data_IF_650242640565
#
_entry.id   IF_650242640565
#
_cell.length_a   1.000
_cell.length_b   1.000
_cell.length_c   1.000
_cell.angle_alpha   90.00
_cell.angle_beta   90.00
_cell.angle_gamma   90.00
#
_symmetry.space_group_name_H-M   'P 1'
#
loop_
_entity.id
_entity.type
_entity.pdbx_description
1 polymer ?
#
# COMPACT_ATOMS: atom_id res chain seq x y z
N UNK A 1 -35.25 64.58 66.90
CA UNK A 1 -34.33 62.65 67.44
C UNK A 1 -34.16 62.52 65.83
N UNK A 2 -33.24 62.37 65.22
CA UNK A 2 -32.85 61.72 64.56
C UNK A 2 -33.38 61.61 63.17
N UNK A 3 -32.40 62.29 62.25
CA UNK A 3 -32.55 62.17 60.77
C UNK A 3 -31.79 60.89 59.84
N UNK A 4 -33.00 60.45 59.40
CA UNK A 4 -32.20 59.46 57.83
C UNK A 4 -32.18 59.87 56.81
N UNK A 5 -31.66 60.28 55.78
CA UNK A 5 -31.29 60.28 54.34
C UNK A 5 -31.43 58.87 53.43
N UNK A 6 -32.01 58.82 52.07
CA UNK A 6 -31.50 57.47 51.63
C UNK A 6 -31.93 58.29 49.97
N UNK A 7 -31.10 58.38 49.34
CA UNK A 7 -31.15 59.08 47.80
C UNK A 7 -30.80 57.49 47.23
N UNK A 8 -31.47 57.08 46.19
CA UNK A 8 -31.53 56.37 45.13
C UNK A 8 -30.74 56.43 43.75
N UNK A 9 -29.73 56.06 43.37
CA UNK A 9 -29.19 56.64 42.05
C UNK A 9 -30.30 54.98 41.57
N UNK A 10 -30.49 55.71 40.14
CA UNK A 10 -31.35 54.76 39.43
C UNK A 10 -30.05 55.22 38.14
N UNK A 11 -29.67 53.62 37.63
CA UNK A 11 -28.61 53.91 36.70
C UNK A 11 -29.53 53.60 34.98
N UNK A 12 -28.64 54.55 34.45
CA UNK A 12 -29.57 54.28 33.00
C UNK A 12 -29.13 52.86 32.00
N UNK A 13 -29.90 51.93 31.77
CA UNK A 13 -29.18 51.22 30.39
C UNK A 13 -29.21 51.79 29.19
N UNK A 14 -28.05 51.64 28.90
CA UNK A 14 -28.01 51.67 27.14
C UNK A 14 -28.19 50.75 26.35
N UNK A 15 -29.20 50.80 25.54
CA UNK A 15 -29.58 49.95 24.56
C UNK A 15 -28.27 50.24 23.41
N UNK A 16 -27.33 48.79 22.97
CA UNK A 16 -26.82 48.91 21.71
C UNK A 16 -27.59 47.81 20.88
N UNK A 17 -28.10 48.72 19.66
CA UNK A 17 -28.50 47.87 18.57
C UNK A 17 -27.12 46.94 17.81
N UNK A 18 -26.64 46.11 17.74
CA UNK A 18 -25.52 45.41 16.96
C UNK A 18 -26.42 45.05 15.71
N UNK A 19 -26.50 45.69 14.56
CA UNK A 19 -26.41 45.36 13.41
C UNK A 19 -25.16 44.70 13.11
N UNK A 20 -25.24 43.27 12.63
CA UNK A 20 -23.89 41.83 12.60
C UNK A 20 -24.52 41.07 11.27
N UNK A 21 -24.48 41.48 10.01
CA UNK A 21 -24.65 40.81 8.72
C UNK A 21 -23.49 39.36 8.99
N UNK A 22 -23.72 38.73 9.49
CA UNK A 22 -23.04 37.45 9.43
C UNK A 22 -23.52 36.21 8.24
N UNK A 23 -22.93 36.42 7.26
CA UNK A 23 -23.44 35.38 6.39
C UNK A 23 -22.17 34.62 6.71
N UNK A 24 -22.78 33.70 7.88
CA UNK A 24 -22.30 32.19 8.28
C UNK A 24 -22.04 31.53 7.34
N UNK A 25 -21.82 31.21 5.68
CA UNK A 25 -21.53 30.29 4.76
C UNK A 25 -20.46 29.36 6.14
N UNK A 26 -20.98 28.42 6.64
CA UNK A 26 -20.39 27.09 7.00
C UNK A 26 -20.33 26.23 5.50
N UNK A 27 -19.05 26.61 4.97
CA UNK A 27 -18.62 25.44 4.37
C UNK A 27 -18.94 23.96 4.93
N UNK A 28 -19.71 23.24 4.52
CA UNK A 28 -19.77 21.61 4.55
C UNK A 28 -18.00 21.37 4.43
N UNK A 29 -17.86 20.56 6.15
CA UNK A 29 -16.59 19.60 5.43
C UNK A 29 -17.25 18.62 5.65
N UNK A 30 -16.12 17.61 5.07
CA UNK A 30 -15.70 15.98 5.54
C UNK A 30 -13.88 15.94 5.80
N UNK A 31 -14.11 14.84 6.15
CA UNK A 31 -12.78 14.19 7.09
C UNK A 31 -11.85 13.03 5.81
N UNK A 32 -10.41 13.44 5.70
CA UNK A 32 -9.75 12.71 4.59
C UNK A 32 -8.62 12.55 5.89
N UNK A 33 -8.36 11.14 5.37
CA UNK A 33 -7.11 9.97 6.22
C UNK A 33 -6.22 9.20 4.93
N UNK A 34 -5.15 9.06 5.21
CA UNK A 34 -4.42 8.52 4.47
C UNK A 34 -3.14 7.70 5.20
N UNK A 35 -3.48 6.50 5.11
CA UNK A 35 -2.61 5.64 5.10
C UNK A 35 -1.30 5.26 4.20
N UNK A 36 -0.64 5.12 4.51
CA UNK A 36 1.09 4.09 3.62
C UNK A 36 1.62 2.84 4.02
N UNK A 37 1.33 1.98 3.57
CA UNK A 37 1.71 0.39 3.68
C UNK A 37 2.61 -0.33 2.34
N UNK A 38 3.42 -1.04 2.62
CA UNK A 38 4.15 -1.65 1.92
C UNK A 38 4.57 -3.27 2.00
N UNK A 39 5.13 -3.67 0.81
CA UNK A 39 5.59 -4.93 0.51
C UNK A 39 6.87 -5.19 0.10
N UNK A 40 7.67 -5.81 1.20
CA UNK A 40 8.71 -5.71 1.52
C UNK A 40 9.83 -6.16 0.58
N UNK A 41 10.74 -5.28 0.37
CA UNK A 41 11.88 -5.80 -0.72
C UNK A 41 13.45 -6.65 0.10
N UNK A 42 13.95 -7.66 -0.30
CA UNK A 42 14.54 -8.30 0.15
C UNK A 42 16.20 -7.42 0.36
N UNK A 43 17.44 -7.52 1.45
CA UNK A 43 18.39 -7.01 1.26
C UNK A 43 17.90 -5.07 1.43
N UNK A 44 17.07 -4.31 1.84
CA UNK A 44 16.27 -3.56 2.56
C UNK A 44 16.43 -3.30 4.32
N UNK A 45 16.74 -2.73 5.08
CA UNK A 45 17.12 -3.14 6.41
C UNK A 45 16.33 -1.57 7.38
N UNK A 46 16.05 -0.79 6.36
CA UNK A 46 15.25 0.47 6.48
C UNK A 46 15.02 1.45 5.25
N UNK A 47 13.96 2.07 5.31
CA UNK A 47 13.33 2.66 3.90
C UNK A 47 12.65 4.12 4.99
N UNK A 48 13.60 5.08 5.14
CA UNK A 48 13.10 6.61 5.78
C UNK A 48 12.31 7.24 4.78
N UNK A 49 11.02 7.64 5.05
CA UNK A 49 10.18 8.49 3.90
C UNK A 49 9.66 9.59 5.09
N UNK A 50 10.43 10.95 4.14
CA UNK A 50 10.06 12.22 4.97
C UNK A 50 9.07 12.86 3.75
N UNK A 51 7.94 13.09 4.64
CA UNK A 51 6.55 13.52 4.19
C UNK A 51 6.60 14.76 4.14
N UNK A 52 6.30 15.99 3.44
CA UNK A 52 6.35 17.18 3.33
C UNK A 52 4.82 17.92 3.04
N UNK A 53 4.34 17.72 2.11
CA UNK A 53 2.48 18.25 2.27
C UNK A 53 1.98 17.15 1.05
N UNK A 54 0.68 17.30 1.73
CA UNK A 54 -0.61 17.11 1.11
C UNK A 54 -0.72 17.56 0.15
N UNK A 55 -0.87 17.36 -1.42
CA UNK A 55 -1.21 18.89 -2.16
C UNK A 55 -2.42 17.95 -2.91
N UNK A 56 -4.01 18.91 -2.85
CA UNK A 56 -4.83 18.27 -4.11
C UNK A 56 -5.36 19.73 -4.89
N UNK A 57 -5.45 19.43 -5.83
CA UNK A 57 -6.39 20.42 -6.95
C UNK A 57 -8.04 19.71 -6.83
N UNK A 58 -9.29 21.29 -6.38
CA UNK A 58 -10.57 20.87 -6.62
C UNK A 58 -10.77 21.38 -7.98
N UNK A 59 -12.62 20.81 -8.33
CA UNK A 59 -12.87 20.90 -9.04
C UNK A 59 -12.99 22.54 -9.48
N UNK A 60 -12.64 23.34 -9.07
CA UNK A 60 -13.00 24.76 -9.45
C UNK A 60 -11.23 25.08 -9.94
N UNK A 61 -10.45 24.03 -9.59
CA UNK A 61 -9.06 24.59 -10.40
C UNK A 61 -8.12 24.71 -9.07
N UNK A 62 -8.74 25.04 -7.56
CA UNK A 62 -7.92 25.62 -6.93
C UNK A 62 -7.29 24.82 -5.70
N UNK A 63 -5.48 24.91 -5.68
CA UNK A 63 -4.75 23.94 -5.17
C UNK A 63 -4.57 24.46 -3.47
N UNK A 64 -5.42 23.15 -3.07
CA UNK A 64 -4.58 23.23 -1.22
C UNK A 64 -3.70 22.66 -0.94
N UNK A 65 -3.23 22.75 -0.18
CA UNK A 65 -1.64 22.33 0.23
C UNK A 65 -2.26 22.43 2.13
N UNK A 66 -1.57 21.20 2.56
CA UNK A 66 -1.45 20.95 4.14
C UNK A 66 -0.21 19.93 4.51
N UNK A 67 0.59 20.83 5.50
CA UNK A 67 1.60 20.10 5.85
C UNK A 67 1.76 19.15 6.84
N UNK A 68 2.88 18.29 6.03
CA UNK A 68 2.76 17.01 6.95
C UNK A 68 3.92 16.97 7.81
N UNK A 69 4.44 18.03 7.82
CA UNK A 69 5.34 18.44 9.21
C UNK A 69 6.76 17.57 8.95
N UNK A 70 7.51 17.50 7.71
CA UNK A 70 8.45 16.44 7.81
C UNK A 70 8.69 15.28 8.15
N UNK A 71 7.87 14.76 8.19
CA UNK A 71 7.73 13.60 9.31
C UNK A 71 8.13 12.34 8.83
N UNK A 72 9.17 12.14 9.10
CA UNK A 72 9.85 10.92 9.19
C UNK A 72 9.32 9.47 9.20
N UNK A 73 9.00 8.19 8.20
CA UNK A 73 8.96 6.80 9.13
C UNK A 73 9.56 5.82 8.39
N UNK A 74 9.50 5.23 8.82
CA UNK A 74 10.05 3.55 8.37
C UNK A 74 9.20 3.05 7.37
N UNK A 75 9.39 3.20 6.13
CA UNK A 75 8.35 2.33 5.46
C UNK A 75 8.21 0.85 5.59
N UNK A 76 9.15 -0.09 5.87
CA UNK A 76 9.32 -1.30 6.44
C UNK A 76 8.66 -1.75 7.60
N UNK A 77 8.18 -0.68 8.54
CA UNK A 77 7.59 -1.14 9.60
C UNK A 77 5.93 -1.53 9.26
N UNK A 78 5.86 -1.70 8.05
CA UNK A 78 3.98 -1.65 7.28
C UNK A 78 3.78 -1.87 6.82
N UNK A 79 4.03 -3.42 6.80
CA UNK A 79 4.07 -4.44 5.68
C UNK A 79 2.52 -5.01 5.58
N UNK A 80 2.04 -5.89 4.49
CA UNK A 80 1.35 -6.80 4.14
C UNK A 80 0.01 -6.06 4.57
N UNK A 81 -1.10 -6.47 5.28
CA UNK A 81 -2.09 -5.38 6.31
C UNK A 81 -1.88 -4.39 6.69
N UNK A 82 -0.48 -3.80 7.55
CA UNK A 82 -0.41 -3.06 8.59
C UNK A 82 0.06 -1.62 7.55
N UNK A 83 -0.66 -0.45 7.79
CA UNK A 83 -0.22 0.93 7.76
C UNK A 83 0.33 1.98 8.48
N UNK A 84 1.23 2.89 8.01
CA UNK A 84 1.09 3.90 8.50
C UNK A 84 -0.20 5.12 8.64
N UNK A 85 -0.59 5.40 9.59
CA UNK A 85 -1.83 6.75 9.06
C UNK A 85 -0.39 8.23 9.08
N UNK A 86 -0.56 8.30 7.86
CA UNK A 86 0.41 9.71 7.38
C UNK A 86 -0.57 10.70 7.47
N UNK A 87 -1.91 10.84 7.41
CA UNK A 87 -2.81 12.13 7.30
C UNK A 87 -3.69 11.34 8.21
N UNK A 88 -4.13 12.33 9.54
CA UNK A 88 -5.57 12.09 10.18
C UNK A 88 -6.38 12.54 9.93
N UNK A 89 -7.49 12.48 10.03
CA UNK A 89 -8.67 13.22 9.83
C UNK A 89 -8.70 14.59 9.77
N UNK A 90 -7.78 15.01 8.75
CA UNK A 90 -7.89 16.44 7.75
C UNK A 90 -9.31 17.13 7.86
N UNK A 91 -9.81 18.20 7.94
CA UNK A 91 -11.09 18.54 7.70
C UNK A 91 -11.35 19.15 6.24
N UNK A 92 -11.42 18.57 5.22
CA UNK A 92 -11.51 19.10 4.18
C UNK A 92 -12.33 19.75 3.32
N UNK A 93 -13.01 20.79 2.64
CA UNK A 93 -14.25 21.38 1.89
C UNK A 93 -14.69 20.18 1.21
N UNK A 94 -16.38 20.23 1.28
CA UNK A 94 -17.10 19.30 0.20
C UNK A 94 -16.35 19.29 -0.98
N UNK A 95 -16.29 18.52 -1.89
CA UNK A 95 -15.64 18.34 -2.95
C UNK A 95 -15.00 17.02 -3.78
N UNK A 96 -15.33 17.36 -5.46
CA UNK A 96 -14.35 16.22 -6.15
C UNK A 96 -12.42 16.50 -6.28
N UNK A 97 -11.64 16.23 -5.89
CA UNK A 97 -10.36 16.63 -5.92
C UNK A 97 -9.42 15.76 -6.68
N UNK A 98 -8.39 16.39 -7.95
CA UNK A 98 -8.12 15.66 -8.38
C UNK A 98 -6.57 15.73 -8.24
N UNK A 99 -5.25 15.14 -8.83
CA UNK A 99 -4.01 15.40 -8.69
C UNK A 99 -3.33 15.40 -7.36
N UNK A 100 -4.25 14.46 -6.92
CA UNK A 100 -3.92 14.25 -5.02
C UNK A 100 -2.46 13.78 -4.81
N UNK A 101 -1.46 14.10 -4.50
CA UNK A 101 -0.16 13.74 -4.15
C UNK A 101 0.42 13.86 -2.82
N UNK A 102 1.01 12.99 -2.43
CA UNK A 102 1.90 13.52 -1.06
C UNK A 102 3.85 13.90 -1.71
N UNK A 103 3.86 15.50 -1.72
CA UNK A 103 5.15 16.00 -1.35
C UNK A 103 6.08 14.87 -0.83
N UNK A 104 7.62 15.19 -1.05
CA UNK A 104 8.58 14.00 -0.70
C UNK A 104 10.16 15.06 -0.52
N UNK A 105 10.33 14.97 0.73
CA UNK A 105 11.60 15.37 0.60
C UNK A 105 12.91 14.51 0.36
N UNK A 106 12.95 15.04 -1.10
CA UNK A 106 14.58 14.02 -1.71
C UNK A 106 15.54 13.84 -0.72
N UNK A 107 15.90 12.55 -1.12
CA UNK A 107 17.11 12.27 0.28
C UNK A 107 18.45 13.01 -1.01
N UNK A 108 19.64 13.21 0.23
CA UNK A 108 21.24 13.54 -0.33
C UNK A 108 21.90 12.19 0.08
N UNK A 109 21.33 11.64 1.38
CA UNK A 109 22.17 10.35 1.63
C UNK A 109 22.47 11.02 3.29
N UNK A 110 22.03 12.32 3.57
CA UNK A 110 22.20 12.79 5.00
C UNK A 110 20.83 13.36 5.50
N UNK A 111 20.12 13.83 4.51
CA UNK A 111 18.82 14.83 5.17
C UNK A 111 18.13 13.86 3.92
N UNK A 112 16.42 14.00 4.17
CA UNK A 112 15.42 13.47 3.31
C UNK A 112 14.90 12.13 3.48
N UNK A 113 14.73 11.78 2.79
CA UNK A 113 14.50 10.39 2.35
C UNK A 113 15.20 9.49 2.37
N UNK A 114 15.73 8.00 2.16
CA UNK A 114 17.10 7.46 2.53
C UNK A 114 16.83 5.86 2.23
N UNK A 115 17.80 4.67 1.93
CA UNK A 115 17.54 3.55 2.42
C UNK A 115 18.57 3.24 3.07
N UNK A 116 19.00 1.83 4.19
CA UNK A 116 19.89 1.59 3.87
C UNK A 116 19.72 -0.02 4.63
N UNK A 117 20.73 -0.87 3.84
CA UNK A 117 20.85 -2.29 3.23
C UNK A 117 22.11 -3.06 3.32
N UNK A 118 22.35 -2.84 4.71
CA UNK A 118 23.47 -3.37 5.29
C UNK A 118 24.94 -2.75 4.91
N UNK A 119 24.87 -1.81 3.76
CA UNK A 119 26.40 -1.56 3.65
C UNK A 119 26.62 -0.08 4.05
N UNK A 120 25.25 0.59 4.50
CA UNK A 120 25.21 1.86 5.08
C UNK A 120 24.02 2.56 4.70
N UNK A 121 23.63 3.93 4.71
CA UNK A 121 22.97 4.71 4.47
C UNK A 121 22.80 5.59 3.23
N UNK A 122 21.94 5.22 2.08
CA UNK A 122 21.61 5.63 0.73
C UNK A 122 20.90 6.57 0.82
N UNK A 123 20.94 7.86 -0.44
CA UNK A 123 20.01 8.78 -0.60
C UNK A 123 18.63 7.96 -1.44
N UNK A 124 17.49 8.61 -1.12
CA UNK A 124 16.41 8.13 -2.10
C UNK A 124 15.88 9.08 -3.01
N UNK A 125 15.77 9.14 -3.93
CA UNK A 125 14.92 9.98 -4.91
C UNK A 125 13.66 8.97 -5.41
N UNK A 126 12.30 9.50 -5.12
CA UNK A 126 11.06 9.65 -5.17
C UNK A 126 10.68 9.94 -7.13
N UNK A 127 10.24 9.27 -7.86
CA UNK A 127 9.87 9.86 -9.02
C UNK A 127 9.44 11.10 -8.46
N UNK A 128 9.47 12.13 -9.51
CA UNK A 128 8.98 13.64 -9.31
C UNK A 128 9.25 14.63 -8.44
N UNK A 129 9.13 14.12 -7.31
CA UNK A 129 9.38 14.16 -5.78
C UNK A 129 8.15 14.18 -5.12
N UNK A 130 7.26 13.06 -5.40
CA UNK A 130 6.13 13.17 -4.82
C UNK A 130 5.20 11.85 -4.76
N UNK A 131 4.11 11.39 -3.85
CA UNK A 131 3.74 9.83 -3.66
C UNK A 131 2.42 10.12 -4.72
N UNK A 132 2.25 9.66 -5.84
CA UNK A 132 0.44 9.73 -6.12
C UNK A 132 -0.72 9.19 -5.24
N UNK A 133 -2.13 9.70 -5.56
CA UNK A 133 -2.94 9.53 -5.11
C UNK A 133 -4.14 9.37 -5.72
N UNK A 134 -4.83 8.56 -5.94
CA UNK A 134 -6.22 8.70 -6.91
C UNK A 134 -6.99 9.70 -6.46
N UNK A 135 -8.02 10.04 -7.62
CA UNK A 135 -8.55 11.16 -7.42
C UNK A 135 -9.85 11.00 -6.06
N UNK A 136 -9.78 11.88 -5.36
CA UNK A 136 -10.81 11.34 -3.98
C UNK A 136 -12.13 12.67 -4.37
N UNK A 137 -13.06 11.97 -3.21
CA UNK A 137 -14.74 12.76 -3.20
C UNK A 137 -14.43 13.22 -1.62
N UNK A 138 -14.80 14.17 -1.40
CA UNK A 138 -14.84 14.28 0.11
C UNK A 138 -16.37 14.51 0.23
N UNK A 139 -16.82 13.95 1.25
CA UNK A 139 -18.61 14.46 1.37
C UNK A 139 -18.76 15.24 2.85
N UNK A 140 -20.00 15.52 2.96
CA UNK A 140 -20.22 16.21 4.00
C UNK A 140 -20.22 15.02 5.49
N UNK A 141 -19.68 16.00 7.22
CA UNK A 141 -19.65 14.49 7.42
C UNK A 141 -19.90 13.19 7.66
N UNK A 142 -18.66 12.96 6.77
CA UNK A 142 -18.09 11.22 6.79
C UNK A 142 -16.80 11.65 6.48
N UNK A 143 -15.91 10.55 6.86
CA UNK A 143 -14.52 10.16 6.80
C UNK A 143 -14.36 9.61 5.24
N UNK A 144 -13.24 9.62 4.47
CA UNK A 144 -12.90 9.30 3.21
C UNK A 144 -11.21 8.59 3.86
N UNK A 145 -10.98 7.47 4.43
CA UNK A 145 -9.69 6.67 4.22
C UNK A 145 -9.36 6.06 3.12
N UNK A 146 -8.23 6.46 2.43
CA UNK A 146 -7.05 5.90 1.31
C UNK A 146 -6.21 4.99 2.00
N UNK A 147 -5.68 4.58 1.59
CA UNK A 147 -4.13 3.94 1.52
C UNK A 147 -3.28 3.62 0.11
N UNK A 148 -1.94 4.47 0.25
CA UNK A 148 -1.50 4.15 -0.74
C UNK A 148 -0.21 2.81 -0.35
N UNK A 149 -0.57 1.92 -1.32
CA UNK A 149 0.33 0.88 -1.17
C UNK A 149 1.96 0.94 -2.16
N UNK A 150 2.98 0.98 -1.33
CA UNK A 150 4.36 0.89 -2.26
C UNK A 150 5.02 -0.92 -2.36
N UNK A 151 5.03 -1.00 -3.77
CA UNK A 151 5.44 -2.25 -3.47
C UNK A 151 6.66 -1.82 -3.97
N UNK A 152 7.92 -2.40 -3.13
CA UNK A 152 9.40 -1.92 -3.20
C UNK A 152 10.04 -3.26 -3.92
N UNK A 153 9.50 -4.01 -4.11
CA UNK A 153 10.31 -5.36 -4.92
C UNK A 153 10.41 -4.64 -6.51
N UNK A 154 8.90 -4.30 -6.67
CA UNK A 154 9.06 -3.26 -8.22
C UNK A 154 9.01 -2.02 -8.39
N UNK A 155 9.33 -1.21 -7.41
CA UNK A 155 9.52 0.35 -7.16
C UNK A 155 10.80 0.70 -6.68
N UNK A 156 11.83 -0.02 -5.67
CA UNK A 156 12.90 0.09 -5.59
C UNK A 156 14.01 -0.34 -6.06
N UNK A 157 15.02 0.71 -6.93
CA UNK A 157 16.07 0.20 -7.18
C UNK A 157 16.78 1.05 -7.14
N UNK A 158 18.24 1.02 -7.80
CA UNK A 158 19.62 1.22 -7.20
C UNK A 158 20.24 1.99 -8.89
N UNK A 159 20.34 2.65 -9.01
CA UNK A 159 20.96 3.26 -9.86
C UNK A 159 22.19 4.37 -9.87
N UNK A 160 23.44 4.13 -10.09
CA UNK A 160 24.74 4.88 -9.75
C UNK A 160 25.19 5.25 -8.52
N UNK A 161 24.84 4.48 -7.67
CA UNK A 161 24.57 4.54 -5.63
C UNK A 161 23.66 5.27 -5.37
N UNK A 162 22.57 5.47 -5.67
CA UNK A 162 21.28 6.03 -5.29
C UNK A 162 19.84 5.44 -5.43
N UNK A 163 19.15 5.21 -4.87
CA UNK A 163 18.10 4.36 -4.83
C UNK A 163 17.10 5.60 -5.05
N UNK A 164 16.16 4.51 -5.78
CA UNK A 164 14.75 5.37 -7.27
C UNK A 164 13.60 4.94 -6.59
N UNK A 165 12.91 5.60 -6.23
CA UNK A 165 11.37 4.94 -6.04
C UNK A 165 10.51 5.55 -7.07
N UNK A 166 10.18 4.68 -7.76
CA UNK A 166 9.30 4.89 -9.36
C UNK A 166 7.52 4.87 -8.99
N UNK A 167 6.82 5.78 -9.05
CA UNK A 167 5.59 5.62 -9.26
C UNK A 167 4.78 3.90 -9.97
N UNK A 168 5.34 3.68 -10.77
CA UNK A 168 4.98 2.77 -11.39
C UNK A 168 4.56 0.97 -10.50
N UNK A 169 4.92 0.94 -9.26
CA UNK A 169 5.13 0.15 -7.92
C UNK A 169 3.82 1.10 -7.20
N UNK A 170 3.02 1.60 -7.45
CA UNK A 170 2.33 2.60 -6.29
C UNK A 170 0.72 2.70 -6.66
N UNK A 171 0.06 2.24 -5.79
CA UNK A 171 -1.52 2.35 -6.09
C UNK A 171 -1.81 2.58 -4.88
N UNK A 172 -3.13 3.60 -5.02
CA UNK A 172 -4.11 3.89 -3.90
C UNK A 172 -5.04 2.97 -4.21
N UNK A 173 -5.86 3.20 -3.21
CA UNK A 173 -7.29 2.43 -2.27
C UNK A 173 -7.99 3.39 -1.86
N UNK A 174 -9.27 2.82 -2.16
CA UNK A 174 -10.59 3.35 -0.56
C UNK A 174 -10.13 2.39 -0.10
N UNK A 175 -10.17 2.55 1.53
CA UNK A 175 -10.18 1.39 2.20
C UNK A 175 -11.78 0.60 2.45
N UNK A 176 -12.87 1.32 2.23
CA UNK A 176 -14.09 1.16 1.60
C UNK A 176 -14.29 -0.35 0.40
N UNK A 177 -13.39 -0.38 -0.70
CA UNK A 177 -13.45 -0.86 -1.33
C UNK A 177 -12.37 -1.87 -1.77
N UNK A 178 -11.56 -2.06 -0.65
CA UNK A 178 -10.04 -2.79 -0.75
C UNK A 178 -10.66 -3.95 0.19
N UNK A 179 -9.64 -5.05 0.16
CA UNK A 179 -9.59 -6.09 0.49
C UNK A 179 -8.00 -6.73 1.08
N UNK A 180 -7.71 -7.90 1.87
CA UNK A 180 -6.13 -8.21 1.91
C UNK A 180 -6.49 -9.87 1.35
N UNK A 181 -5.50 -10.01 0.61
CA UNK A 181 -4.65 -11.50 0.39
C UNK A 181 -4.20 -11.95 1.58
N UNK A 182 -3.94 -13.21 2.04
CA UNK A 182 -2.88 -13.72 2.80
C UNK A 182 -3.18 -15.44 1.77
N UNK A 183 -1.83 -16.11 1.36
CA UNK A 183 -1.90 -17.10 0.45
C UNK A 183 -1.35 -17.80 1.48
N UNK A 184 -1.52 -19.40 1.27
CA UNK A 184 -0.94 -20.60 2.20
C UNK A 184 -0.38 -21.27 1.21
N UNK A 185 1.13 -21.84 0.74
CA UNK A 185 1.17 -22.46 -0.45
C UNK A 185 1.88 -23.74 0.18
N UNK A 186 1.32 -24.23 -0.50
CA UNK A 186 1.75 -26.18 -0.12
C UNK A 186 3.15 -26.58 -0.41
N UNK A 187 3.58 -26.55 0.94
CA UNK A 187 5.29 -26.98 0.98
C UNK A 187 5.97 -27.95 0.05
N UNK A 188 5.32 -29.04 -0.18
CA UNK A 188 5.59 -29.24 -1.49
C UNK A 188 5.57 -28.87 -2.95
N UNK A 189 5.10 -27.74 -3.61
CA UNK A 189 5.51 -26.76 -4.20
C UNK A 189 6.95 -26.33 -3.85
N UNK A 190 7.06 -25.33 -2.92
CA UNK A 190 8.23 -24.88 -1.91
C UNK A 190 9.57 -26.10 -2.26
N UNK A 191 9.22 -27.22 -1.93
CA UNK A 191 10.11 -27.96 -1.71
C UNK A 191 10.44 -28.50 -3.18
N UNK A 192 9.72 -28.86 -4.45
CA UNK A 192 9.72 -29.21 -5.90
C UNK A 192 10.22 -28.45 -6.48
N UNK A 193 10.34 -26.92 -6.51
CA UNK A 193 10.84 -25.90 -6.73
C UNK A 193 12.26 -25.63 -6.22
N UNK A 194 12.64 -25.96 -5.27
CA UNK A 194 14.00 -25.88 -4.95
C UNK A 194 14.86 -27.02 -5.09
N UNK A 195 14.14 -28.20 -5.45
CA UNK A 195 15.13 -29.81 -6.01
C UNK A 195 15.34 -29.18 -7.42
N UNK A 196 13.91 -28.65 -8.64
CA UNK A 196 13.84 -28.61 -9.77
C UNK A 196 15.81 -27.13 -10.02
N UNK A 197 15.65 -26.68 -8.99
CA UNK A 197 16.40 -25.67 -9.76
C UNK A 197 17.68 -25.87 -8.45
N UNK A 198 17.82 -26.59 -8.20
CA UNK A 198 19.08 -26.75 -6.96
C UNK A 198 20.41 -26.05 -7.61
N UNK A 199 20.66 -26.47 -9.01
CA UNK A 199 21.97 -25.73 -9.69
C UNK A 199 21.93 -24.01 -9.96
N UNK A 200 20.51 -23.33 -10.06
CA UNK A 200 20.39 -21.84 -9.04
C UNK A 200 20.51 -21.26 -7.89
N UNK A 201 20.71 -22.47 -7.05
CA UNK A 201 20.71 -21.71 -5.62
C UNK A 201 21.81 -20.31 -5.49
N UNK A 202 21.30 -19.71 -4.59
CA UNK A 202 22.00 -18.35 -4.66
C UNK A 202 23.62 -18.88 -3.88
N UNK A 203 24.46 -17.82 -3.74
CA UNK A 203 25.06 -17.95 -2.60
C UNK A 203 24.80 -17.50 -1.49
N UNK A 204 24.76 -18.76 -0.75
CA UNK A 204 24.62 -18.76 0.68
C UNK A 204 23.55 -19.66 0.97
N UNK A 205 23.13 -20.46 -0.13
CA UNK A 205 22.23 -21.70 0.33
C UNK A 205 20.80 -21.51 0.20
N UNK A 206 19.95 -20.54 0.28
CA UNK A 206 18.86 -19.99 0.48
C UNK A 206 18.09 -19.69 -0.83
N UNK A 207 17.07 -20.24 -0.89
CA UNK A 207 16.05 -19.85 -2.05
C UNK A 207 15.09 -18.41 -1.64
N UNK A 208 15.02 -17.84 -2.77
CA UNK A 208 14.30 -16.56 -2.42
C UNK A 208 12.53 -16.33 -3.09
N UNK A 209 11.99 -17.24 -2.10
CA UNK A 209 10.53 -17.37 -2.41
C UNK A 209 9.62 -16.17 -2.66
N UNK A 210 9.00 -15.91 -3.78
CA UNK A 210 8.27 -15.04 -4.11
C UNK A 210 6.81 -14.69 -4.45
N UNK A 211 6.28 -14.64 -4.34
CA UNK A 211 4.50 -14.92 -4.89
C UNK A 211 4.03 -13.17 -5.92
N UNK A 212 3.57 -13.62 -6.66
CA UNK A 212 3.29 -12.47 -7.96
C UNK A 212 1.74 -12.61 -8.07
N UNK A 213 1.52 -11.26 -7.99
CA UNK A 213 -0.25 -10.63 -8.08
C UNK A 213 -0.86 -10.43 -9.86
N UNK A 214 -1.19 -11.28 -10.55
CA UNK A 214 -1.76 -10.53 -11.62
C UNK A 214 -3.08 -9.99 -12.03
N UNK A 215 -3.40 -9.13 -12.91
CA UNK A 215 -4.58 -8.83 -12.75
C UNK A 215 -5.61 -9.73 -13.80
N UNK A 216 -7.02 -10.14 -13.48
CA UNK A 216 -7.75 -11.14 -13.90
C UNK A 216 -7.43 -11.33 -15.67
N UNK A 217 -6.87 -10.52 -16.49
CA UNK A 217 -6.68 -10.61 -18.01
C UNK A 217 -5.40 -11.56 -18.00
N UNK A 218 -4.81 -12.29 -17.07
CA UNK A 218 -4.02 -13.21 -17.00
C UNK A 218 -4.69 -14.49 -16.56
N UNK A 219 -4.86 -15.62 -17.56
CA UNK A 219 -5.31 -16.65 -17.16
C UNK A 219 -4.71 -18.16 -17.31
N UNK A 220 -3.55 -18.02 -17.61
CA UNK A 220 -2.63 -19.35 -17.40
C UNK A 220 -1.39 -18.37 -17.43
N UNK A 221 -0.22 -19.75 -16.81
CA UNK A 221 1.08 -19.25 -16.44
C UNK A 221 1.98 -18.56 -17.05
N UNK A 222 1.49 -19.35 -18.52
CA UNK A 222 2.44 -18.69 -19.74
C UNK A 222 2.21 -17.20 -20.14
N UNK A 223 1.19 -16.52 -19.49
CA UNK A 223 0.85 -15.20 -19.58
C UNK A 223 1.70 -14.00 -18.15
N UNK A 224 2.24 -14.73 -17.07
CA UNK A 224 2.88 -14.43 -16.61
C UNK A 224 4.37 -13.86 -16.64
N UNK A 225 4.66 -12.50 -16.48
CA UNK A 225 5.90 -12.11 -16.82
C UNK A 225 6.73 -12.33 -15.39
N UNK A 226 7.96 -11.77 -15.39
CA UNK A 226 8.71 -11.58 -14.17
C UNK A 226 8.26 -10.01 -13.78
N UNK A 227 8.62 -9.45 -12.88
CA UNK A 227 8.88 -7.78 -11.78
C UNK A 227 9.75 -6.85 -13.36
N UNK A 228 10.23 -7.75 -14.01
CA UNK A 228 10.65 -6.24 -14.86
C UNK A 228 10.17 -5.14 -15.86
N UNK A 229 10.80 -4.53 -16.17
CA UNK A 229 10.05 -3.31 -16.37
C UNK A 229 9.19 -2.95 -18.14
N UNK A 230 9.97 -4.51 -18.94
CA UNK A 230 9.48 -4.33 -20.21
C UNK A 230 9.11 -5.43 -20.29
N UNK A 231 7.61 -6.32 -20.22
CA UNK A 231 7.59 -7.88 -19.92
C UNK A 231 7.63 -8.17 -21.60
N UNK A 232 7.71 -9.33 -21.79
CA UNK A 232 7.82 -9.99 -23.45
C UNK A 232 6.18 -9.62 -23.84
N UNK A 233 6.24 -9.64 -25.76
CA UNK A 233 5.05 -10.10 -25.95
C UNK A 233 4.27 -10.91 -25.39
N UNK A 234 2.92 -10.67 -24.92
CA UNK A 234 1.66 -11.73 -24.56
C UNK A 234 2.56 -12.11 -23.21
N UNK A 235 2.99 -11.53 -22.60
CA UNK A 235 3.14 -11.83 -20.81
C UNK A 235 2.92 -10.07 -20.40
N UNK A 236 2.71 -10.83 -18.93
CA UNK A 236 1.91 -9.41 -18.09
C UNK A 236 2.66 -9.73 -16.97
N UNK A 237 2.95 -8.10 -16.37
CA UNK A 237 3.70 -8.13 -15.77
C UNK A 237 3.03 -7.88 -14.11
N UNK A 238 3.52 -8.62 -13.50
CA UNK A 238 2.47 -8.59 -11.90
C UNK A 238 2.33 -6.91 -11.51
N UNK A 239 1.31 -6.91 -10.37
CA UNK A 239 0.71 -5.92 -10.10
C UNK A 239 1.30 -5.35 -8.72
N UNK A 240 1.95 -6.82 -8.05
CA UNK A 240 2.82 -6.56 -6.73
C UNK A 240 3.26 -8.16 -6.43
N UNK A 241 3.76 -7.85 -5.62
CA UNK A 241 5.33 -9.23 -5.59
C UNK A 241 5.24 -9.23 -4.13
N UNK A 242 5.29 -10.39 -3.63
CA UNK A 242 5.18 -10.42 -1.83
C UNK A 242 6.15 -11.88 -1.49
N UNK A 243 7.25 -11.39 -0.48
CA UNK A 243 7.73 -12.83 0.16
C UNK A 243 6.96 -13.80 0.53
N UNK A 244 7.71 -14.85 0.58
CA UNK A 244 6.81 -15.79 1.49
C UNK A 244 7.40 -16.31 2.99
N UNK A 245 7.02 -16.46 3.92
CA UNK A 245 7.26 -16.27 4.90
C UNK A 245 7.11 -17.84 5.39
N UNK A 246 7.79 -18.51 6.34
CA UNK A 246 7.74 -19.79 6.86
C UNK A 246 7.16 -19.13 8.57
N UNK A 247 5.97 -20.09 8.54
CA UNK A 247 5.50 -20.53 10.24
C UNK A 247 6.83 -20.98 11.11
N UNK A 248 6.69 -21.07 12.67
CA UNK A 248 7.35 -22.08 13.11
C UNK A 248 7.30 -23.24 13.06
N UNK A 249 6.08 -23.72 12.19
CA UNK A 249 5.40 -25.29 12.17
C UNK A 249 5.74 -25.45 10.80
N UNK A 250 6.32 -24.87 9.70
CA UNK A 250 7.22 -25.16 8.65
C UNK A 250 5.94 -24.74 7.66
N UNK A 251 4.98 -24.12 7.63
CA UNK A 251 3.83 -23.77 6.77
C UNK A 251 4.27 -22.59 6.32
N UNK A 252 3.99 -22.36 4.80
CA UNK A 252 4.88 -21.34 4.03
C UNK A 252 3.37 -19.79 3.78
N UNK A 253 3.69 -18.75 4.08
CA UNK A 253 2.66 -17.98 3.48
C UNK A 253 2.91 -16.27 2.98
N UNK A 254 2.28 -15.94 2.36
CA UNK A 254 2.63 -14.45 2.11
C UNK A 254 1.14 -13.53 2.36
N UNK A 255 1.37 -12.36 2.33
CA UNK A 255 0.26 -10.96 2.66
C UNK A 255 0.66 -9.98 1.55
N UNK A 256 -0.11 -9.87 0.86
CA UNK A 256 -0.21 -8.65 0.13
C UNK A 256 -1.71 -7.71 0.62
N UNK A 257 -2.02 -6.78 1.07
CA UNK A 257 -2.81 -5.55 1.36
C UNK A 257 -3.33 -4.69 0.22
N UNK A 258 -4.32 -3.95 0.79
CA UNK A 258 -4.94 -2.80 0.34
C UNK A 258 -5.38 -3.11 -1.47
N UNK A 259 -5.61 -4.49 -1.69
CA UNK A 259 -5.70 -4.48 -3.23
C UNK A 259 -7.52 -4.38 -3.09
N UNK A 260 -7.33 -3.38 -4.44
CA UNK A 260 -9.11 -3.43 -4.97
C UNK A 260 -9.60 -4.63 -5.30
N UNK A 261 -11.04 -4.12 -4.95
CA UNK A 261 -11.74 -5.30 -5.15
C UNK A 261 -12.23 -5.91 -6.77
N UNK A 262 -11.90 -7.07 -6.87
CA UNK A 262 -11.40 -7.78 -8.00
C UNK A 262 -11.10 -8.90 -8.40
N UNK A 263 -10.45 -9.64 -9.25
CA UNK A 263 -10.29 -11.22 -10.10
C UNK A 263 -8.44 -10.56 -10.13
N UNK A 264 -7.94 -11.43 -9.50
CA UNK A 264 -6.64 -11.75 -9.68
C UNK A 264 -5.94 -12.89 -9.84
N UNK A 265 -4.90 -13.44 -9.92
CA UNK A 265 -3.76 -14.61 -10.23
C UNK A 265 -2.50 -14.42 -9.20
N UNK A 266 -2.07 -15.63 -8.84
CA UNK A 266 -1.07 -15.68 -8.57
C UNK A 266 0.09 -16.43 -9.48
N UNK A 267 0.85 -15.98 -9.10
CA UNK A 267 2.04 -16.73 -9.45
C UNK A 267 3.13 -17.09 -8.05
N UNK A 268 4.26 -18.20 -8.77
CA UNK A 268 4.88 -18.57 -7.35
C UNK A 268 6.41 -18.95 -7.92
N UNK A 269 7.18 -18.44 -7.75
CA UNK A 269 8.45 -18.74 -7.86
C UNK A 269 9.55 -18.59 -6.38
N UNK A 270 10.78 -19.78 -6.44
CA UNK A 270 11.68 -19.52 -5.79
C UNK A 270 12.83 -19.22 -5.96
N UNK A 271 12.65 -18.65 -8.11
CA UNK A 271 14.03 -18.17 -8.35
C UNK A 271 13.78 -16.34 -7.90
N UNK A 272 13.70 -15.85 -6.68
CA UNK A 272 13.21 -14.55 -6.82
C UNK A 272 14.58 -13.84 -6.53
N UNK A 273 15.36 -14.63 -6.14
CA UNK A 273 17.07 -13.90 -6.42
C UNK A 273 17.83 -13.58 -7.85
N UNK A 274 17.24 -14.21 -8.93
CA UNK A 274 17.33 -14.09 -10.28
C UNK A 274 16.01 -13.27 -10.50
N UNK A 275 15.34 -12.73 -10.51
CA UNK A 275 14.57 -11.61 -10.77
C UNK A 275 14.49 -10.38 -10.23
N UNK A 276 15.23 -9.38 -11.59
CA UNK A 276 15.77 -7.93 -11.47
C UNK A 276 14.32 -7.36 -11.77
N UNK A 277 13.82 -6.18 -10.54
CA UNK A 277 12.70 -5.30 -10.84
C UNK A 277 12.87 -4.25 -12.25
N UNK A 278 14.17 -4.25 -13.21
CA UNK A 278 14.31 -3.38 -14.33
C UNK A 278 13.98 -4.49 -15.73
N UNK A 279 15.03 -5.33 -15.51
CA UNK A 279 15.44 -6.40 -16.32
C UNK A 279 14.35 -7.59 -16.73
N UNK A 280 13.79 -7.98 -17.91
CA UNK A 280 13.40 -9.20 -18.47
C UNK A 280 14.32 -10.65 -18.25
N UNK A 281 14.54 -11.27 -17.54
CA UNK A 281 15.34 -12.70 -16.98
C UNK A 281 14.13 -13.63 -17.04
N UNK A 282 13.00 -13.65 -17.28
CA UNK A 282 12.12 -14.87 -17.96
C UNK A 282 12.42 -15.46 -19.31
N UNK A 283 13.23 -14.13 -20.22
CA UNK A 283 13.09 -14.48 -21.36
C UNK A 283 14.73 -14.48 -21.65
N UNK A 284 15.32 -13.49 -20.75
CA UNK A 284 17.33 -13.32 -21.03
C UNK A 284 17.45 -14.01 -19.83
N UNK A 285 17.30 -14.15 -18.77
CA UNK A 285 17.90 -15.01 -17.35
C UNK A 285 17.10 -16.30 -17.52
N UNK A 286 17.83 -17.20 -16.30
CA UNK A 286 16.99 -18.40 -15.99
C UNK A 286 16.45 -18.75 -14.99
N UNK A 287 15.38 -16.98 -14.76
CA UNK A 287 14.22 -17.40 -14.09
C UNK A 287 12.72 -17.83 -14.66
N UNK A 288 12.23 -18.45 -13.53
CA UNK A 288 11.02 -19.06 -14.34
C UNK A 288 9.89 -18.68 -13.60
N UNK A 289 8.73 -18.57 -14.23
CA UNK A 289 7.09 -18.72 -13.13
C UNK A 289 6.84 -20.12 -12.70
N UNK A 290 6.79 -20.82 -11.66
CA UNK A 290 7.27 -22.07 -11.22
C UNK A 290 5.49 -22.75 -11.16
N UNK A 291 4.78 -21.79 -10.51
CA UNK A 291 3.57 -22.35 -10.05
C UNK A 291 2.37 -21.21 -10.41
N UNK A 292 1.08 -21.99 -10.70
CA UNK A 292 0.12 -20.47 -10.80
C UNK A 292 -1.02 -21.27 -9.69
N UNK A 293 -1.51 -20.09 -9.12
CA UNK A 293 -2.93 -20.73 -7.90
C UNK A 293 -3.76 -20.11 -8.14
N UNK A 294 -4.20 -20.67 -9.62
CA UNK A 294 -5.53 -20.11 -10.16
C UNK A 294 -6.08 -18.70 -9.74
N UNK A 295 -7.63 -18.91 -9.90
CA UNK A 295 -8.12 -17.51 -9.82
C UNK A 295 -7.95 -17.07 -7.95
N UNK A 296 -8.46 -16.08 -7.81
CA UNK A 296 -8.37 -15.40 -6.57
C UNK A 296 -9.22 -14.08 -6.78
N UNK A 297 -10.77 -14.17 -5.92
CA UNK A 297 -11.37 -13.05 -5.97
C UNK A 297 -11.05 -12.29 -4.65
N UNK A 298 -10.95 -10.71 -4.82
CA UNK A 298 -10.59 -9.80 -3.49
C UNK A 298 -12.18 -9.48 -3.35
N UNK A 299 -12.55 -9.74 -2.22
CA UNK A 299 -14.22 -9.01 -1.96
C UNK A 299 -13.77 -7.79 -0.74
N UNK A 300 -14.01 -6.65 -0.85
CA UNK A 300 -13.70 -5.90 -0.05
C UNK A 300 -14.38 -6.39 1.51
N UNK A 301 -15.91 -6.54 1.25
CA UNK A 301 -16.60 -6.79 2.32
C UNK A 301 -17.34 -5.49 3.29
N UNK A 302 -18.46 -5.80 4.04
CA UNK A 302 -19.64 -4.09 4.33
C UNK A 302 -18.30 -3.39 4.75
N UNK A 303 -17.60 -3.13 5.04
CA UNK A 303 -16.51 -1.77 5.90
C UNK A 303 -15.14 -2.11 5.28
N UNK A 304 -14.52 -2.74 4.43
CA UNK A 304 -13.29 -2.81 3.43
C UNK A 304 -12.52 -3.76 4.01
N UNK A 305 -11.81 -4.33 3.84
CA UNK A 305 -10.62 -4.78 4.70
C UNK A 305 -11.10 -6.07 4.57
N UNK A 306 -12.10 -7.03 4.00
CA UNK A 306 -11.91 -8.27 3.89
C UNK A 306 -10.57 -8.93 3.72
N UNK A 307 -10.08 -10.14 4.62
CA UNK A 307 -9.14 -11.30 4.31
C UNK A 307 -9.32 -11.94 3.52
N UNK A 308 -9.17 -12.61 2.39
CA UNK A 308 -8.83 -13.54 1.59
C UNK A 308 -7.92 -14.65 1.90
N UNK A 309 -8.50 -15.88 2.39
CA UNK A 309 -7.55 -16.41 2.13
C UNK A 309 -7.43 -17.75 1.07
N UNK A 310 -6.20 -18.15 0.91
CA UNK A 310 -6.24 -18.45 -0.65
C UNK A 310 -5.19 -19.96 -0.08
N UNK A 311 -5.65 -21.17 -1.14
CA UNK A 311 -4.60 -22.28 -0.75
C UNK A 311 -4.23 -22.53 -2.05
N UNK A 312 -2.84 -21.89 -2.04
CA UNK A 312 -1.97 -22.29 -3.79
C UNK A 312 -0.96 -24.16 -3.13
N UNK A 313 -2.15 -24.55 -4.27
CA UNK A 313 -1.79 -26.37 -4.56
C UNK A 313 -2.52 -27.54 -3.92
N UNK A 314 -3.44 -26.97 -3.73
CA UNK A 314 -4.25 -28.03 -3.60
C UNK A 314 -5.11 -28.86 -4.31
N UNK A 315 -4.60 -28.61 -5.87
CA UNK A 315 -4.83 -29.07 -6.70
C UNK A 315 -4.14 -30.84 -7.61
N UNK A 316 -4.22 -31.01 -6.91
CA UNK A 316 -3.96 -32.17 -7.28
C UNK A 316 -4.90 -33.64 -6.72
N UNK A 317 -5.78 -34.11 -7.47
CA UNK A 317 -6.69 -35.08 -6.82
C UNK A 317 -6.03 -36.29 -6.20
N UNK A 318 -6.92 -35.66 -4.86
CA UNK A 318 -7.35 -36.75 -3.51
C UNK A 318 -8.25 -36.90 -2.90
N UNK A 319 -9.37 -37.74 -3.74
CA UNK A 319 -10.60 -38.51 -2.41
C UNK A 319 -10.09 -38.06 -0.75
N UNK A 320 -10.38 -37.32 -0.44
CA UNK A 320 -10.89 -37.33 1.16
C UNK A 320 -12.48 -37.95 1.23
N UNK A 321 -12.55 -39.02 1.38
CA UNK A 321 -14.00 -39.41 1.08
C UNK A 321 -14.90 -38.96 2.69
N UNK A 322 -15.21 -37.67 2.39
CA UNK A 322 -16.20 -37.49 4.06
C UNK A 322 -16.86 -38.65 4.76
N UNK A 323 -16.27 -39.15 5.35
CA UNK A 323 -17.00 -40.26 5.95
C UNK A 323 -17.96 -39.59 7.27
N UNK A 324 -19.27 -39.84 6.41
CA UNK A 324 -20.31 -39.54 7.24
C UNK A 324 -20.72 -40.17 8.36
N UNK A 325 -20.46 -40.32 9.35
CA UNK A 325 -20.90 -40.74 10.51
C UNK A 325 -22.13 -39.97 11.13
N UNK A 326 -23.11 -40.66 10.59
CA UNK A 326 -24.46 -40.46 11.28
C UNK A 326 -24.86 -41.56 12.46
N UNK A 327 -25.00 -41.28 13.14
CA UNK A 327 -25.54 -42.52 14.10
C UNK A 327 -25.08 -43.04 15.49
N UNK A 328 -26.55 -42.27 16.62
CA UNK A 328 -26.46 -42.95 18.17
C UNK A 328 -26.72 -41.84 18.71
#
# INVERSE_FOLDING_TARGET
>A
MKTYYSVLMLSSVLLLSACGSDSDSTTDVGQFSLGVSDAPMVGVSRLGLVMNELVMTDAKGEIHRYSLQHREFNLLDYQGMNRHLAIDNIDLPVGQYHNVHVTIDQGDGNQGCYVEDGQGRHSLQVENGYLPIDDVQIIANRERVMTLEINLFRGLLMEQEQYQLRHRAMWSVDNSQMGHLIGEVDPQWVASCEMDYADLTPVGGEFYHLAYLYPDSVTSIDQMADMGTTPPTGLTAPLSVSRLLQTTDGDWYFAMGYLPEGNYRVGYSCLGHLDDPILDDISAGPFVMYKDADTITIESGPLGGQQTIHECGNGNGGHHEGHGGHGG
#
